data_IF_695074259875
#
_entry.id   IF_695074259875
#
_cell.length_a   1.000
_cell.length_b   1.000
_cell.length_c   1.000
_cell.angle_alpha   90.00
_cell.angle_beta   90.00
_cell.angle_gamma   90.00
#
_symmetry.space_group_name_H-M   'P 1'
#
loop_
_entity.id
_entity.type
_entity.pdbx_description
1 polymer ?
#
# COMPACT_ATOMS: atom_id res chain seq x y z
N UNK A 1 -7.06 7.63 -14.82
CA UNK A 1 -7.27 9.54 -14.66
C UNK A 1 -5.89 10.06 -14.77
N UNK A 2 -4.80 9.94 -14.96
CA UNK A 2 -3.59 10.50 -14.41
C UNK A 2 -3.35 12.17 -14.52
N UNK A 3 -4.51 12.36 -15.27
CA UNK A 3 -4.92 13.93 -15.19
C UNK A 3 -4.97 14.64 -14.12
N UNK A 4 -5.43 14.19 -12.88
CA UNK A 4 -6.01 15.06 -11.71
C UNK A 4 -4.74 15.08 -11.13
N UNK A 5 -3.51 14.25 -11.18
CA UNK A 5 -2.54 14.42 -10.31
C UNK A 5 -1.52 15.83 -11.50
N UNK A 6 -1.64 15.61 -12.78
CA UNK A 6 -1.23 16.73 -13.32
C UNK A 6 -1.69 18.14 -12.72
N UNK A 7 -2.70 17.92 -12.76
CA UNK A 7 -3.84 19.26 -12.55
C UNK A 7 -3.44 19.81 -10.90
N UNK A 8 -3.15 18.75 -10.09
CA UNK A 8 -2.81 19.29 -8.41
C UNK A 8 -1.56 19.83 -8.68
N UNK A 9 -0.32 19.01 -9.59
CA UNK A 9 0.94 19.70 -9.47
C UNK A 9 1.23 20.85 -10.44
N UNK A 10 0.01 21.14 -10.74
CA UNK A 10 0.18 23.14 -11.59
C UNK A 10 -0.44 23.87 -11.04
N UNK A 11 -1.54 23.50 -10.12
CA UNK A 11 -2.69 24.16 -9.06
C UNK A 11 -1.90 24.21 -8.09
N UNK A 12 -1.65 23.35 -7.05
CA UNK A 12 -0.89 23.67 -5.78
C UNK A 12 0.23 24.37 -5.95
N UNK A 13 1.11 24.47 -6.65
CA UNK A 13 2.29 25.98 -6.76
C UNK A 13 1.89 27.31 -7.00
N UNK A 14 0.70 27.04 -7.94
CA UNK A 14 0.30 28.52 -7.63
C UNK A 14 -0.47 29.19 -6.41
N UNK A 15 -1.12 28.00 -5.95
CA UNK A 15 -2.06 28.38 -5.15
C UNK A 15 -1.18 29.12 -3.52
N UNK A 16 0.37 28.06 -3.56
CA UNK A 16 1.01 28.93 -2.56
C UNK A 16 2.06 30.15 -2.82
N UNK A 17 2.06 30.36 -4.15
CA UNK A 17 2.91 31.57 -4.79
C UNK A 17 1.92 32.67 -4.36
N UNK A 18 0.57 32.51 -4.11
CA UNK A 18 -0.78 33.10 -3.92
C UNK A 18 -0.61 33.33 -2.27
N UNK A 19 -0.18 32.41 -1.70
CA UNK A 19 -0.98 32.29 -0.25
C UNK A 19 0.82 32.92 0.46
N UNK A 20 1.73 33.13 0.05
CA UNK A 20 3.06 33.28 0.24
C UNK A 20 3.12 35.11 0.37
N UNK A 21 2.08 35.12 -1.07
CA UNK A 21 2.05 36.80 -1.04
C UNK A 21 1.59 37.40 -0.25
N UNK A 22 0.23 36.98 -0.08
CA UNK A 22 -0.68 37.38 0.62
C UNK A 22 -0.34 37.76 2.20
N UNK A 23 0.61 36.82 2.74
CA UNK A 23 1.49 36.69 3.90
C UNK A 23 2.42 37.74 4.04
N UNK A 24 3.00 37.91 2.74
CA UNK A 24 4.17 38.60 2.60
C UNK A 24 3.53 40.31 2.78
N UNK A 25 2.34 40.17 2.18
CA UNK A 25 1.70 41.74 2.17
C UNK A 25 1.37 42.20 3.74
N UNK A 26 1.01 41.37 4.55
CA UNK A 26 0.58 41.38 5.83
C UNK A 26 1.45 41.62 6.93
N UNK A 27 2.69 41.06 6.66
CA UNK A 27 3.52 40.53 7.63
C UNK A 27 4.76 41.22 7.25
N UNK A 28 4.93 41.50 5.94
CA UNK A 28 6.21 41.92 5.03
C UNK A 28 7.09 40.19 4.78
N UNK A 29 7.66 40.96 3.65
CA UNK A 29 8.74 39.73 2.83
C UNK A 29 9.78 38.72 4.08
N UNK A 30 10.56 40.16 4.36
CA UNK A 30 11.91 39.24 5.35
C UNK A 30 11.12 38.48 6.52
N UNK A 31 9.79 38.18 7.39
CA UNK A 31 9.33 38.23 8.56
C UNK A 31 8.95 36.55 7.46
N UNK A 32 8.12 36.69 6.57
CA UNK A 32 7.51 35.75 6.03
C UNK A 32 8.45 34.55 5.18
N UNK A 33 9.69 34.93 4.99
CA UNK A 33 10.91 34.25 4.78
C UNK A 33 11.61 33.57 5.90
N UNK A 34 11.59 34.47 7.03
CA UNK A 34 12.02 33.70 8.16
C UNK A 34 10.81 32.51 8.36
N UNK A 35 9.67 32.38 8.23
CA UNK A 35 8.67 31.99 8.92
C UNK A 35 8.46 30.44 8.08
N UNK A 36 8.54 30.47 6.57
CA UNK A 36 8.82 29.16 5.83
C UNK A 36 10.22 28.34 6.26
N UNK A 37 11.29 29.25 6.65
CA UNK A 37 12.73 28.91 7.27
C UNK A 37 12.27 27.90 8.18
N UNK A 38 11.55 28.26 9.16
CA UNK A 38 11.16 27.64 10.53
C UNK A 38 10.65 26.79 10.56
N UNK A 39 9.16 26.46 9.45
CA UNK A 39 8.54 26.01 9.25
C UNK A 39 9.06 24.69 8.73
N UNK A 40 9.80 24.83 8.06
CA UNK A 40 10.66 23.73 6.71
C UNK A 40 11.77 23.07 7.76
N UNK A 41 12.54 23.61 8.79
CA UNK A 41 13.17 23.45 9.69
C UNK A 41 12.09 22.30 10.53
N UNK A 42 11.20 22.66 10.98
CA UNK A 42 10.40 21.91 11.49
C UNK A 42 9.45 20.77 11.34
N UNK A 43 8.97 20.66 10.11
CA UNK A 43 8.77 19.87 9.11
C UNK A 43 9.79 18.71 8.95
N UNK A 44 11.25 19.35 8.67
CA UNK A 44 12.63 18.88 8.58
C UNK A 44 12.76 17.74 9.69
N UNK A 45 12.87 17.89 11.24
CA UNK A 45 12.79 17.81 12.43
C UNK A 45 11.84 16.58 12.38
N UNK A 46 10.79 16.51 12.02
CA UNK A 46 9.60 15.89 12.43
C UNK A 46 10.02 14.58 11.65
N UNK A 47 10.29 14.45 10.31
CA UNK A 47 10.26 13.85 9.54
C UNK A 47 11.93 13.02 9.84
N UNK A 48 12.79 13.27 10.40
CA UNK A 48 13.73 13.11 10.62
C UNK A 48 13.80 12.03 11.88
N UNK A 49 12.76 12.23 12.96
CA UNK A 49 11.92 11.57 14.15
C UNK A 49 11.23 10.60 13.93
N UNK A 50 10.09 10.78 12.82
CA UNK A 50 9.12 9.76 12.40
C UNK A 50 9.14 8.73 11.10
N UNK A 51 10.14 9.20 10.43
CA UNK A 51 11.26 8.13 9.64
C UNK A 51 11.98 7.21 10.43
N UNK A 52 12.89 7.56 11.08
CA UNK A 52 13.85 6.58 12.17
C UNK A 52 12.41 6.05 13.05
N UNK A 53 11.73 6.25 13.29
CA UNK A 53 10.29 5.42 14.04
C UNK A 53 9.84 3.73 12.78
N UNK A 54 9.16 4.89 11.43
CA UNK A 54 8.56 3.83 10.58
C UNK A 54 9.83 2.88 10.05
N UNK A 55 10.49 4.14 9.75
CA UNK A 55 11.87 2.54 9.13
C UNK A 55 12.36 1.34 10.25
N UNK A 56 12.55 1.75 11.17
CA UNK A 56 12.66 0.46 12.21
C UNK A 56 11.13 -0.50 12.54
N UNK A 57 10.14 0.37 12.32
CA UNK A 57 9.06 -0.75 12.83
C UNK A 57 8.93 -1.70 11.48
N UNK A 58 9.21 -0.93 9.94
CA UNK A 58 9.44 -1.97 8.95
C UNK A 58 10.44 -2.89 8.71
N UNK A 59 11.53 -2.42 9.32
CA UNK A 59 13.15 -3.06 9.81
C UNK A 59 12.35 -4.61 10.96
N UNK A 60 12.05 -4.35 12.04
CA UNK A 60 11.67 -5.37 12.97
C UNK A 60 10.94 -6.56 11.89
N UNK A 61 9.99 -6.07 11.37
CA UNK A 61 8.71 -6.68 10.65
C UNK A 61 9.02 -7.53 10.00
N UNK A 62 9.98 -6.82 9.43
CA UNK A 62 10.76 -8.10 8.32
C UNK A 62 11.68 -9.01 8.57
N UNK A 63 11.92 -8.88 9.69
CA UNK A 63 13.09 -9.70 10.62
C UNK A 63 12.26 -10.61 11.19
N UNK A 64 11.38 -10.45 11.30
CA UNK A 64 10.32 -11.08 12.54
C UNK A 64 9.20 -12.02 11.00
N UNK A 65 9.12 -11.96 10.06
CA UNK A 65 8.51 -12.41 8.83
C UNK A 65 6.68 -12.46 8.38
N UNK A 66 6.29 -11.81 9.26
CA UNK A 66 5.39 -11.08 9.16
C UNK A 66 4.67 -10.10 8.61
N UNK A 67 4.01 -10.23 7.44
CA UNK A 67 3.52 -9.59 6.26
C UNK A 67 3.43 -7.78 7.23
N UNK A 68 4.30 -7.25 6.71
CA UNK A 68 3.98 -5.69 7.06
C UNK A 68 3.40 -4.78 6.45
N UNK A 69 1.65 -4.85 6.30
CA UNK A 69 1.08 -4.17 5.78
C UNK A 69 1.07 -2.88 6.42
N UNK A 70 1.27 -2.72 7.53
CA UNK A 70 0.86 -1.92 8.74
C UNK A 70 2.18 -0.73 8.50
N UNK A 71 3.25 -1.03 8.53
CA UNK A 71 4.34 -1.00 8.29
C UNK A 71 4.63 0.06 6.89
N UNK A 72 4.60 -0.72 6.27
CA UNK A 72 4.73 -0.28 4.90
C UNK A 72 3.91 1.31 4.81
N UNK A 73 2.32 0.81 4.92
CA UNK A 73 1.41 1.97 5.11
C UNK A 73 2.38 3.11 5.75
N UNK A 74 2.62 3.38 7.00
CA UNK A 74 3.32 3.98 7.41
C UNK A 74 4.52 4.70 7.09
N UNK A 75 5.59 3.55 7.00
CA UNK A 75 6.92 4.56 5.75
C UNK A 75 6.06 5.48 4.44
N UNK A 76 5.02 4.84 4.12
CA UNK A 76 4.70 5.44 2.71
C UNK A 76 4.16 6.88 3.18
N UNK A 77 3.52 6.71 4.05
CA UNK A 77 3.17 8.51 4.45
C UNK A 77 3.74 9.33 5.14
N UNK A 78 5.04 8.69 5.60
CA UNK A 78 5.75 9.38 6.07
C UNK A 78 6.99 9.86 5.00
N UNK A 79 7.25 8.96 4.00
CA UNK A 79 7.48 9.58 2.50
C UNK A 79 6.90 10.70 1.90
N UNK A 80 5.69 10.62 1.69
CA UNK A 80 4.73 11.03 0.88
C UNK A 80 5.02 12.62 1.96
N UNK A 81 4.29 12.62 3.06
CA UNK A 81 4.73 13.43 4.07
C UNK A 81 5.80 14.50 3.82
N UNK A 82 7.00 13.77 3.48
CA UNK A 82 7.76 14.13 3.93
C UNK A 82 8.37 15.13 2.78
N UNK A 83 8.15 14.43 1.45
CA UNK A 83 8.01 15.26 0.44
C UNK A 83 7.43 16.45 0.05
N UNK A 84 6.25 16.42 0.83
CA UNK A 84 5.53 17.12 0.41
C UNK A 84 6.37 18.55 1.56
N UNK A 85 6.44 17.95 2.69
CA UNK A 85 7.04 19.38 3.41
C UNK A 85 8.46 19.65 3.00
N UNK A 86 9.27 19.25 2.23
CA UNK A 86 10.65 19.51 1.28
C UNK A 86 10.33 20.61 -0.18
N UNK A 87 8.92 20.82 -0.08
CA UNK A 87 8.63 21.67 -0.61
C UNK A 87 7.85 22.89 -0.10
N UNK A 88 8.80 23.46 0.29
CA UNK A 88 8.41 24.75 1.50
C UNK A 88 7.21 25.81 0.78
N UNK A 89 6.07 25.75 1.39
CA UNK A 89 5.01 25.98 0.65
C UNK A 89 3.75 27.37 1.59
N UNK A 90 3.67 26.81 3.05
CA UNK A 90 2.90 27.41 3.19
C UNK A 90 1.55 26.83 3.66
N UNK A 91 0.41 26.01 2.30
CA UNK A 91 -0.19 24.89 2.02
C UNK A 91 0.23 23.64 2.10
N UNK A 92 1.15 23.78 1.40
CA UNK A 92 1.81 21.92 1.30
C UNK A 92 2.26 21.60 3.07
N UNK A 93 2.83 22.57 3.87
CA UNK A 93 3.45 22.43 4.81
C UNK A 93 2.21 21.90 5.72
N UNK A 94 0.98 22.41 6.08
CA UNK A 94 -0.20 22.03 6.66
C UNK A 94 -0.44 20.45 6.38
N UNK A 95 -0.44 20.33 4.76
CA UNK A 95 -0.71 18.84 4.47
C UNK A 95 0.41 18.26 4.90
N UNK A 96 1.67 18.40 4.81
CA UNK A 96 2.81 17.74 5.25
C UNK A 96 2.59 17.29 6.37
N UNK A 97 2.31 18.33 7.54
CA UNK A 97 2.24 18.08 9.02
C UNK A 97 1.10 17.06 9.50
N UNK A 98 -0.10 17.07 8.57
CA UNK A 98 -1.38 16.38 8.20
C UNK A 98 -0.93 14.43 8.27
N UNK A 99 0.09 14.82 7.57
CA UNK A 99 0.35 13.42 7.20
C UNK A 99 1.22 12.86 7.97
N UNK A 100 2.32 13.77 8.36
CA UNK A 100 3.37 13.22 9.49
C UNK A 100 2.99 12.89 11.17
N UNK A 101 2.19 13.83 11.06
CA UNK A 101 1.62 13.54 12.50
C UNK A 101 1.10 12.47 13.29
N UNK A 102 1.71 11.87 13.92
CA UNK A 102 1.19 10.77 14.68
C UNK A 102 -0.40 10.78 15.03
N UNK A 103 -0.50 11.66 15.60
CA UNK A 103 -2.16 11.86 15.81
C UNK A 103 -3.42 11.44 14.64
N UNK A 104 -2.80 11.74 14.02
CA UNK A 104 -3.51 11.78 12.30
C UNK A 104 -3.65 10.23 11.60
N UNK A 105 -2.69 9.63 12.23
CA UNK A 105 -2.35 8.60 11.12
C UNK A 105 -2.97 7.33 11.30
N UNK A 106 -4.44 7.38 12.42
CA UNK A 106 -5.07 6.80 11.95
C UNK A 106 -6.67 6.85 10.71
N UNK A 107 -6.66 8.33 11.23
CA UNK A 107 -7.03 9.23 10.39
C UNK A 107 -6.62 8.84 8.48
N UNK A 108 -5.63 9.39 8.65
CA UNK A 108 -4.83 9.14 7.18
C UNK A 108 -5.15 7.52 6.97
N UNK A 109 -4.69 6.82 7.80
CA UNK A 109 -4.84 5.22 7.10
C UNK A 109 -6.55 4.71 6.72
N UNK A 110 -7.29 5.35 7.54
CA UNK A 110 -8.65 5.18 6.75
C UNK A 110 -9.00 5.76 5.51
N UNK A 111 -8.09 6.84 5.09
CA UNK A 111 -8.35 7.63 4.03
C UNK A 111 -7.45 6.64 2.96
N UNK A 112 -6.46 6.16 3.17
CA UNK A 112 -5.86 5.68 2.39
C UNK A 112 -6.19 3.90 2.22
N UNK A 113 -6.78 3.52 2.76
CA UNK A 113 -7.09 2.27 3.03
C UNK A 113 -8.54 2.50 1.91
N UNK A 114 -9.04 3.18 1.99
CA UNK A 114 -10.49 3.24 1.31
C UNK A 114 -9.86 3.82 -0.13
N UNK A 115 -9.23 4.90 -0.20
CA UNK A 115 -8.77 4.41 -1.80
C UNK A 115 -7.43 3.43 -2.38
N UNK A 116 -6.82 2.95 -1.46
CA UNK A 116 -6.20 1.48 -2.27
C UNK A 116 -7.30 0.66 -2.06
N UNK A 117 -8.40 0.27 -1.45
CA UNK A 117 -9.26 -0.93 -1.35
C UNK A 117 -9.82 -0.44 -2.77
N UNK A 118 -10.25 0.49 -2.83
CA UNK A 118 -11.15 0.94 -4.19
C UNK A 118 -10.11 1.10 -5.27
N UNK A 119 -9.50 0.86 -5.61
CA UNK A 119 -7.88 1.11 -6.78
C UNK A 119 -7.79 -0.63 -6.58
N UNK A 120 -7.64 -1.36 -5.94
CA UNK A 120 -6.91 -3.10 -5.83
C UNK A 120 -7.95 -3.93 -6.46
N UNK A 121 -9.25 -3.52 -5.79
CA UNK A 121 -10.61 -4.48 -6.57
C UNK A 121 -10.40 -4.37 -8.26
N UNK A 122 -9.89 -3.06 -8.40
CA UNK A 122 -9.89 -2.71 -9.49
C UNK A 122 -8.86 -2.95 -10.78
N UNK A 123 -7.96 -3.26 -9.84
CA UNK A 123 -6.76 -3.93 -10.45
C UNK A 123 -6.23 -5.22 -10.69
N UNK A 124 -7.02 -5.45 -9.25
CA UNK A 124 -6.58 -7.26 -8.99
C UNK A 124 -7.84 -8.31 -9.41
N UNK A 125 -9.22 -7.34 -9.97
CA UNK A 125 -9.78 -7.63 -10.97
C UNK A 125 -9.08 -8.04 -12.18
N UNK A 126 -7.79 -7.68 -12.24
CA UNK A 126 -7.78 -7.46 -13.77
C UNK A 126 -6.22 -8.40 -13.59
N UNK A 127 -5.37 -8.87 -12.41
CA UNK A 127 -4.68 -9.54 -12.65
C UNK A 127 -4.44 -11.08 -11.76
N UNK A 128 -6.66 -11.50 -11.47
CA UNK A 128 -6.65 -11.86 -10.70
C UNK A 128 -8.28 -13.01 -11.56
N UNK A 129 -7.78 -12.36 -12.74
CA UNK A 129 -8.88 -13.21 -13.48
C UNK A 129 -8.52 -13.99 -14.36
N UNK A 130 -7.51 -14.64 -14.31
CA UNK A 130 -7.21 -15.97 -15.29
C UNK A 130 -7.92 -16.96 -14.75
N UNK A 131 -8.92 -17.24 -13.81
CA UNK A 131 -9.96 -18.29 -14.50
C UNK A 131 -10.58 -18.54 -15.82
N UNK A 132 -9.77 -19.25 -16.50
CA UNK A 132 -10.21 -19.96 -17.87
C UNK A 132 -11.37 -19.75 -18.41
N UNK A 133 -12.02 -19.90 -19.10
CA UNK A 133 -13.33 -20.68 -19.84
C UNK A 133 -12.89 -21.29 -20.84
N UNK A 134 -13.60 -22.70 -20.22
CA UNK A 134 -14.20 -23.59 -21.37
C UNK A 134 -13.82 -25.12 -21.16
N UNK A 135 -15.06 -25.85 -20.42
CA UNK A 135 -15.50 -27.17 -21.24
C UNK A 135 -17.09 -27.11 -20.97
N UNK A 136 -18.05 -27.41 -21.97
CA UNK A 136 -19.66 -27.62 -20.89
C UNK A 136 -19.65 -28.82 -21.05
N UNK A 137 -21.27 -29.38 -20.47
CA UNK A 137 -22.23 -30.35 -20.56
C UNK A 137 -22.69 -31.13 -19.25
N UNK A 138 -23.78 -29.95 -18.84
CA UNK A 138 -24.95 -31.45 -18.99
C UNK A 138 -25.48 -31.93 -17.67
N UNK A 139 -26.53 -31.74 -17.12
CA UNK A 139 -27.26 -31.95 -15.97
C UNK A 139 -28.27 -33.09 -16.62
N UNK A 140 -29.37 -33.73 -15.78
CA UNK A 140 -29.55 -33.77 -14.07
C UNK A 140 -29.91 -35.10 -14.15
N UNK A 141 -30.33 -35.60 -12.41
CA UNK A 141 -31.15 -35.92 -11.82
C UNK A 141 -31.50 -36.98 -10.73
N UNK A 142 -32.01 -36.85 -9.55
CA UNK A 142 -32.00 -38.18 -8.75
C UNK A 142 -32.81 -38.70 -8.39
N UNK A 143 -32.10 -40.27 -7.66
CA UNK A 143 -33.28 -41.21 -7.21
C UNK A 143 -32.63 -41.99 -6.04
N UNK A 144 -32.54 -42.83 -5.52
CA UNK A 144 -32.84 -44.32 -4.36
C UNK A 144 -31.75 -44.06 -3.61
N UNK A 145 -31.22 -44.47 -2.02
CA UNK A 145 -31.54 -44.59 -1.40
C UNK A 145 -31.43 -46.49 -1.02
N UNK A 146 -31.18 -47.28 -0.44
CA UNK A 146 -30.99 -48.42 0.01
C UNK A 146 -29.38 -49.13 -0.21
N UNK A 147 -28.82 -49.40 0.96
CA UNK A 147 -28.44 -50.25 2.12
C UNK A 147 -28.00 -51.21 1.41
N UNK A 148 -26.85 -51.88 2.11
CA UNK A 148 -26.20 -53.47 2.10
C UNK A 148 -25.86 -54.07 1.54
N UNK A 149 -24.36 -54.41 1.98
CA UNK A 149 -24.06 -55.83 2.32
C UNK A 149 -22.54 -56.74 0.85
N UNK A 150 -22.00 -57.32 1.53
CA UNK A 150 -20.70 -58.16 1.21
C UNK A 150 -19.91 -57.83 0.13
N UNK A 151 -18.55 -58.05 0.97
CA UNK A 151 -17.69 -58.95 0.72
C UNK A 151 -17.17 -59.27 -0.70
N UNK A 152 -15.64 -59.69 -0.55
CA UNK A 152 -14.58 -59.13 -0.96
C UNK A 152 -13.74 -59.74 -1.92
N UNK A 153 -13.01 -59.29 -3.03
CA UNK A 153 -12.03 -60.00 -3.76
C UNK A 153 -10.09 -59.04 -4.00
N UNK A 154 -9.65 -59.83 -4.10
CA UNK A 154 -8.30 -59.39 -4.38
C UNK A 154 -8.01 -59.28 -5.58
N UNK A 155 -7.21 -57.93 -5.35
CA UNK A 155 -6.16 -57.78 -6.72
C UNK A 155 -5.34 -56.80 -6.32
N UNK A 156 -4.18 -57.53 -6.07
CA UNK A 156 -2.41 -57.21 -5.54
C UNK A 156 -1.89 -56.35 -6.69
N UNK A 157 -1.91 -54.70 -7.08
CA UNK A 157 -1.01 -54.12 -8.04
C UNK A 157 -0.02 -53.38 -7.29
N UNK A 158 1.10 -53.81 -6.45
CA UNK A 158 2.23 -53.60 -5.99
C UNK A 158 3.55 -53.79 -7.24
N UNK A 159 3.19 -51.89 -7.93
CA UNK A 159 4.41 -52.05 -8.86
C UNK A 159 5.33 -51.72 -8.05
N UNK A 160 6.40 -52.45 -8.28
CA UNK A 160 7.79 -52.53 -7.64
C UNK A 160 8.62 -52.36 -8.84
N UNK A 161 9.23 -50.75 -8.73
CA UNK A 161 10.55 -50.50 -9.76
C UNK A 161 11.51 -50.13 -9.35
N UNK A 162 12.42 -51.12 -10.11
CA UNK A 162 14.10 -50.94 -9.47
C UNK A 162 14.52 -49.31 -9.81
N UNK A 163 15.39 -49.57 -8.88
CA UNK A 163 16.63 -48.11 -8.85
C UNK A 163 17.64 -48.41 -9.32
N UNK A 164 17.84 -47.89 -10.81
CA UNK A 164 18.58 -47.77 -11.69
C UNK A 164 19.82 -46.48 -11.11
N UNK A 165 20.83 -47.13 -10.41
CA UNK A 165 22.07 -46.40 -10.05
C UNK A 165 22.90 -45.81 -11.20
N UNK A 166 23.20 -44.91 -11.79
CA UNK A 166 23.83 -44.19 -13.04
C UNK A 166 25.19 -44.01 -13.12
N UNK A 167 25.83 -44.46 -11.63
CA UNK A 167 27.10 -44.32 -11.27
C UNK A 167 28.32 -45.58 -11.38
N UNK A 168 28.17 -46.25 -11.95
CA UNK A 168 28.97 -47.15 -11.93
C UNK A 168 29.52 -47.68 -13.70
N UNK A 169 30.43 -47.27 -14.16
CA UNK A 169 31.52 -47.52 -14.92
C UNK A 169 32.14 -47.63 -14.58
#
# INVERSE_FOLDING_TARGET
>A
MPWFVALALLVVPILEIYVIIQVGQVIGGWPTVGLLLVESALGAWLIKREGRRAWNALQTSLQTAKMPGRELADAALVLVGGTLLLTPGFVTDIFGFFFVLPFTRPIARRGLSAFLGRRLTTRMGAMGGAAGPGFPGFIPGPGSSGAGRARPEASDDVIQGEVIDPDKK
#
